data_IF_351952859365
#
_entry.id   IF_351952859365
#
_cell.length_a   1.000
_cell.length_b   1.000
_cell.length_c   1.000
_cell.angle_alpha   90.00
_cell.angle_beta   90.00
_cell.angle_gamma   90.00
#
_symmetry.space_group_name_H-M   'P 1'
#
loop_
_entity.id
_entity.type
_entity.pdbx_description
1 polymer ?
#
# COMPACT_ATOMS: atom_id res chain seq x y z
N UNK A 1 -32.64 29.06 -38.35
CA UNK A 1 -33.22 28.37 -36.87
C UNK A 1 -33.19 26.92 -37.02
N UNK A 2 -31.71 26.42 -36.76
CA UNK A 2 -31.74 24.57 -36.50
C UNK A 2 -29.85 24.54 -35.90
N UNK A 3 -29.60 25.50 -35.49
CA UNK A 3 -28.14 25.47 -35.21
C UNK A 3 -27.84 25.59 -33.80
N UNK A 4 -28.92 25.54 -32.98
CA UNK A 4 -28.96 25.81 -31.43
C UNK A 4 -28.79 24.48 -30.76
N UNK A 5 -29.32 23.13 -31.20
CA UNK A 5 -29.56 22.27 -30.41
C UNK A 5 -28.14 21.28 -30.65
N UNK A 6 -27.63 21.61 -31.40
CA UNK A 6 -26.60 20.85 -31.31
C UNK A 6 -25.38 21.09 -30.74
N UNK A 7 -25.37 22.28 -30.02
CA UNK A 7 -24.38 22.15 -28.56
C UNK A 7 -24.45 22.00 -27.53
N UNK A 8 -26.24 21.78 -27.30
CA UNK A 8 -26.55 21.56 -26.11
C UNK A 8 -26.60 20.12 -25.40
N UNK A 9 -26.05 19.17 -26.58
CA UNK A 9 -26.19 17.98 -26.14
C UNK A 9 -24.80 17.42 -26.50
N UNK A 10 -23.87 18.03 -26.09
CA UNK A 10 -22.49 17.32 -26.59
C UNK A 10 -21.76 18.12 -25.08
N UNK A 11 -22.10 19.09 -24.22
CA UNK A 11 -21.68 19.92 -23.05
C UNK A 11 -21.80 18.93 -21.68
N UNK A 12 -23.04 17.84 -21.88
CA UNK A 12 -23.53 17.10 -20.58
C UNK A 12 -22.88 15.85 -20.42
N UNK A 13 -21.64 15.12 -21.64
CA UNK A 13 -20.97 14.09 -21.36
C UNK A 13 -19.74 13.88 -21.15
N UNK A 14 -19.58 15.08 -20.53
CA UNK A 14 -17.47 15.13 -19.58
C UNK A 14 -18.10 14.92 -18.68
N UNK A 15 -18.56 14.55 -17.68
CA UNK A 15 -17.88 13.91 -16.33
C UNK A 15 -17.00 12.59 -16.36
N UNK A 16 -16.40 13.10 -16.81
CA UNK A 16 -14.59 12.11 -16.41
C UNK A 16 -14.30 11.40 -14.67
N UNK A 17 -15.33 10.49 -14.79
CA UNK A 17 -14.74 9.98 -13.13
C UNK A 17 -13.18 9.96 -13.10
N UNK A 18 -12.89 11.00 -12.65
CA UNK A 18 -11.16 10.52 -12.24
C UNK A 18 -11.35 9.67 -10.95
N UNK A 19 -11.43 8.35 -11.19
CA UNK A 19 -11.44 7.80 -9.93
C UNK A 19 -9.66 7.84 -9.55
N UNK A 20 -9.60 7.70 -8.24
CA UNK A 20 -8.22 7.96 -7.25
C UNK A 20 -7.47 6.24 -7.32
N UNK A 21 -7.25 5.66 -8.48
CA UNK A 21 -6.51 4.61 -8.47
C UNK A 21 -5.31 5.01 -7.62
N UNK A 22 -5.49 4.39 -6.27
CA UNK A 22 -3.95 3.66 -5.48
C UNK A 22 -3.39 2.87 -6.10
N UNK A 23 -1.97 3.04 -6.58
CA UNK A 23 -1.08 1.59 -7.17
C UNK A 23 -0.77 1.07 -6.03
N UNK A 24 -0.54 -0.16 -6.45
CA UNK A 24 -0.55 -1.42 -5.80
C UNK A 24 1.03 -1.58 -6.42
N UNK A 25 2.06 -1.52 -5.65
CA UNK A 25 3.38 -1.57 -5.55
C UNK A 25 4.51 -2.72 -4.85
N UNK A 26 5.17 -2.97 -5.99
CA UNK A 26 6.18 -4.29 -5.08
C UNK A 26 7.38 -3.60 -4.70
N UNK A 27 7.57 -4.03 -3.77
CA UNK A 27 8.59 -3.53 -2.82
C UNK A 27 9.40 -4.75 -1.86
N UNK A 28 10.56 -5.22 -2.12
CA UNK A 28 11.53 -6.00 -1.96
C UNK A 28 12.70 -5.55 -0.87
N UNK A 29 13.05 -6.26 0.16
CA UNK A 29 14.32 -5.76 1.48
C UNK A 29 14.43 -6.65 2.43
N UNK A 30 15.38 -6.29 3.25
CA UNK A 30 15.45 -6.56 4.56
C UNK A 30 14.53 -6.30 5.41
N UNK A 31 14.05 -6.31 6.23
CA UNK A 31 13.24 -6.19 7.22
C UNK A 31 14.80 -5.85 8.61
N UNK A 32 14.28 -3.96 8.56
CA UNK A 32 15.55 -3.55 9.74
C UNK A 32 14.46 -3.03 10.88
N UNK A 33 13.34 -2.94 10.85
CA UNK A 33 12.72 -2.39 12.31
C UNK A 33 11.33 -3.49 12.25
N UNK A 34 11.07 -4.07 13.12
CA UNK A 34 9.34 -4.03 13.07
C UNK A 34 8.77 -3.01 14.36
N UNK A 35 7.49 -2.76 14.59
CA UNK A 35 7.13 -1.66 15.52
C UNK A 35 5.63 -2.29 15.83
N UNK A 36 4.69 -2.62 16.90
CA UNK A 36 3.60 -3.12 17.47
C UNK A 36 3.11 -1.87 17.52
N UNK A 37 1.49 -1.21 17.71
CA UNK A 37 0.38 -0.71 18.04
C UNK A 37 -0.32 -1.23 18.23
N UNK A 38 -1.36 -0.44 19.03
CA UNK A 38 -3.25 -0.63 19.12
C UNK A 38 -3.30 -0.77 17.57
N UNK A 39 -4.95 -1.55 17.94
CA UNK A 39 -5.73 -1.41 16.45
C UNK A 39 -6.22 -0.03 16.34
N UNK A 40 -6.56 0.03 14.93
CA UNK A 40 -7.03 1.39 14.10
C UNK A 40 -5.85 2.15 14.10
N UNK A 41 -4.22 1.74 14.85
CA UNK A 41 -2.98 2.68 14.84
C UNK A 41 -1.96 2.08 14.40
N UNK A 42 -2.60 1.32 12.42
CA UNK A 42 -1.14 0.58 11.82
C UNK A 42 -0.32 -0.36 12.73
N UNK A 43 -1.36 -1.28 13.37
CA UNK A 43 -0.82 -2.33 14.25
C UNK A 43 0.41 -2.90 14.00
N UNK A 44 0.85 -3.29 12.73
CA UNK A 44 2.20 -3.97 12.46
C UNK A 44 2.81 -3.18 11.55
N UNK A 45 4.12 -2.40 12.03
CA UNK A 45 5.02 -1.83 10.91
C UNK A 45 6.28 -2.19 10.77
N UNK A 46 6.62 -2.23 9.05
CA UNK A 46 8.01 -2.46 8.91
C UNK A 46 8.67 -1.50 8.08
N UNK A 47 9.96 -1.63 8.55
CA UNK A 47 11.35 -0.78 7.61
C UNK A 47 11.95 -1.42 7.10
N UNK A 48 12.11 -1.08 5.80
CA UNK A 48 13.36 -2.50 5.57
C UNK A 48 14.86 -1.72 5.51
N UNK A 49 16.08 -2.39 5.25
CA UNK A 49 17.40 -1.71 5.26
C UNK A 49 17.69 -0.79 4.28
N UNK A 50 18.52 0.28 5.01
CA UNK A 50 18.62 1.64 3.76
C UNK A 50 17.23 2.25 3.34
N UNK A 51 16.81 2.30 4.27
CA UNK A 51 15.19 3.35 4.52
C UNK A 51 14.67 3.38 2.85
N UNK A 52 14.39 2.58 1.89
CA UNK A 52 13.67 2.10 0.86
C UNK A 52 11.80 2.85 0.97
N UNK A 53 11.74 3.52 0.06
CA UNK A 53 10.59 4.31 -0.18
C UNK A 53 9.41 2.85 -0.19
N UNK A 54 8.49 2.99 0.32
CA UNK A 54 7.32 1.65 0.25
C UNK A 54 6.48 1.86 -0.43
N UNK A 55 5.90 2.96 -1.21
CA UNK A 55 4.72 3.76 -2.14
C UNK A 55 5.36 4.70 -2.44
N UNK A 56 4.68 4.84 -3.61
CA UNK A 56 4.40 6.57 -4.23
C UNK A 56 4.93 7.90 -3.37
N UNK A 57 4.51 7.61 -1.67
CA UNK A 57 4.91 9.13 -1.34
C UNK A 57 5.83 9.15 -0.26
N UNK A 58 6.62 8.96 -0.88
CA UNK A 58 7.51 9.02 0.17
C UNK A 58 7.98 8.28 1.53
N UNK A 59 7.01 7.93 2.02
CA UNK A 59 6.81 7.15 3.23
C UNK A 59 8.09 5.79 3.28
N UNK A 60 8.87 5.57 4.05
CA UNK A 60 9.71 4.75 4.21
C UNK A 60 9.65 3.25 5.14
N UNK A 61 7.96 2.93 5.87
CA UNK A 61 7.93 1.91 5.93
C UNK A 61 6.34 1.57 5.62
N UNK A 62 5.56 0.20 6.16
CA UNK A 62 4.49 -0.24 5.48
C UNK A 62 3.96 -0.98 6.80
N UNK A 63 2.68 -1.00 6.79
CA UNK A 63 1.99 -1.36 7.88
C UNK A 63 0.95 -2.95 7.35
N UNK A 64 0.62 -3.80 8.62
CA UNK A 64 -0.74 -4.20 8.34
C UNK A 64 -1.31 -4.09 9.77
N UNK A 65 -2.53 -3.66 9.22
CA UNK A 65 -3.60 -3.46 9.46
C UNK A 65 -4.55 -4.46 10.34
N UNK A 66 -4.96 -4.74 11.65
CA UNK A 66 -5.74 -5.36 12.75
C UNK A 66 -6.66 -5.87 12.00
N UNK A 67 -7.60 -5.08 10.93
CA UNK A 67 -8.48 -5.68 10.28
C UNK A 67 -8.19 -6.59 8.82
N UNK A 68 -7.20 -6.68 8.42
CA UNK A 68 -6.82 -6.82 7.02
C UNK A 68 -7.20 -8.92 7.64
N UNK A 69 -7.28 -9.13 5.97
CA UNK A 69 -7.28 -10.38 5.96
C UNK A 69 -5.32 -11.66 6.08
N UNK A 70 -5.72 -12.55 6.80
CA UNK A 70 -4.52 -12.99 7.13
C UNK A 70 -3.41 -12.22 8.08
N UNK A 71 -4.11 -11.21 8.87
CA UNK A 71 -3.57 -10.34 9.59
C UNK A 71 -2.18 -10.94 10.55
N UNK A 72 -2.39 -11.86 11.17
CA UNK A 72 -1.78 -13.19 12.08
C UNK A 72 -0.63 -13.92 10.77
N UNK A 73 -0.72 -13.97 9.73
CA UNK A 73 -0.20 -14.73 9.33
C UNK A 73 0.69 -13.67 8.51
N UNK A 74 0.18 -12.45 7.93
CA UNK A 74 1.50 -11.96 7.91
C UNK A 74 2.07 -11.15 9.30
N UNK A 75 1.83 -10.66 10.06
CA UNK A 75 2.58 -10.46 11.13
C UNK A 75 3.71 -11.74 11.40
N UNK A 76 3.40 -12.81 11.72
CA UNK A 76 4.04 -14.35 11.78
C UNK A 76 5.34 -14.31 10.93
N UNK A 77 4.63 -14.13 9.78
CA UNK A 77 5.68 -14.20 8.52
C UNK A 77 6.88 -13.49 8.02
N UNK A 78 6.02 -11.74 8.67
CA UNK A 78 6.84 -10.44 8.66
C UNK A 78 8.33 -10.65 9.72
N UNK A 79 7.42 -11.05 11.09
CA UNK A 79 8.53 -11.25 12.39
C UNK A 79 9.38 -12.24 12.19
N UNK A 80 8.91 -13.55 11.34
CA UNK A 80 10.01 -14.41 11.41
C UNK A 80 11.44 -14.14 10.00
N UNK A 81 10.55 -13.81 9.14
CA UNK A 81 11.64 -13.11 8.23
C UNK A 81 12.57 -11.87 8.73
N UNK A 82 12.12 -11.21 9.68
CA UNK A 82 13.19 -10.32 10.46
C UNK A 82 13.69 -11.00 11.30
N UNK A 83 13.67 -11.99 12.05
CA UNK A 83 14.36 -12.66 13.00
C UNK A 83 15.43 -13.55 12.14
N UNK A 84 15.13 -13.96 11.26
CA UNK A 84 15.98 -15.03 10.52
C UNK A 84 17.18 -14.20 9.47
N UNK A 85 16.95 -12.88 9.02
CA UNK A 85 17.47 -11.99 8.54
C UNK A 85 16.90 -11.65 6.97
N UNK A 86 16.00 -12.54 6.48
CA UNK A 86 15.40 -12.75 5.10
C UNK A 86 15.18 -11.40 4.17
N UNK A 87 15.55 -11.61 2.75
CA UNK A 87 14.71 -10.74 2.47
C UNK A 87 13.28 -11.27 2.21
N UNK A 88 12.43 -10.29 1.86
CA UNK A 88 10.63 -10.30 1.61
C UNK A 88 10.76 -9.38 0.29
N UNK A 89 9.19 -9.71 -0.45
CA UNK A 89 8.90 -9.11 -1.45
C UNK A 89 7.12 -9.04 -0.83
N UNK A 90 7.08 -7.59 -1.04
CA UNK A 90 5.38 -7.29 -0.49
C UNK A 90 4.58 -6.73 -1.59
N UNK A 91 3.62 -6.76 -1.50
CA UNK A 91 2.71 -5.43 -2.02
C UNK A 91 2.36 -4.69 -1.49
N UNK A 92 2.51 -3.29 -1.46
CA UNK A 92 2.01 -2.03 -0.82
C UNK A 92 1.52 -1.41 -1.77
N UNK A 93 0.39 0.01 -0.95
CA UNK A 93 -0.75 0.46 -1.87
C UNK A 93 -0.46 1.89 -0.60
N UNK A 94 -0.75 2.71 -1.73
CA UNK A 94 -0.85 4.26 -0.72
C UNK A 94 -1.93 4.74 -0.41
N UNK A 95 -2.33 4.98 1.04
CA UNK A 95 -3.62 5.20 1.24
C UNK A 95 -4.04 6.42 1.18
N UNK A 96 -5.26 7.25 1.12
CA UNK A 96 -5.29 8.54 1.34
C UNK A 96 -4.90 9.24 2.43
N UNK A 97 -4.71 8.50 3.56
CA UNK A 97 -3.65 9.09 4.89
C UNK A 97 -1.96 9.28 4.66
N UNK A 98 -1.52 8.65 3.69
CA UNK A 98 -0.32 8.82 3.00
C UNK A 98 0.65 8.30 3.72
N UNK A 99 0.04 6.78 3.94
CA UNK A 99 0.60 5.91 4.85
C UNK A 99 0.55 4.93 3.64
N UNK A 100 1.61 3.67 3.87
CA UNK A 100 2.11 2.47 3.09
C UNK A 100 1.30 1.23 3.79
N UNK A 101 -0.12 1.22 3.07
CA UNK A 101 -0.41 -0.48 3.52
C UNK A 101 0.01 -1.87 2.73
N UNK A 102 0.49 -2.45 3.71
CA UNK A 102 0.80 -3.72 2.88
C UNK A 102 -0.20 -4.43 2.90
N UNK A 103 -0.58 -5.14 1.81
CA UNK A 103 -1.49 -5.85 0.74
C UNK A 103 -1.32 -7.28 1.19
N UNK A 104 -0.02 -7.62 0.59
CA UNK A 104 0.29 -9.18 0.95
C UNK A 104 1.56 -9.50 1.06
N UNK A 105 2.21 -10.66 1.53
CA UNK A 105 3.89 -10.93 1.06
C UNK A 105 3.66 -11.89 0.17
N UNK A 106 4.46 -11.60 -0.76
CA UNK A 106 4.75 -12.33 -2.18
C UNK A 106 5.50 -13.38 -2.01
N UNK A 107 6.50 -13.32 -1.32
CA UNK A 107 7.85 -14.11 -1.20
C UNK A 107 9.15 -13.57 -0.16
N UNK A 108 9.44 -14.81 0.58
CA UNK A 108 10.43 -14.73 1.45
C UNK A 108 11.74 -15.65 1.10
N UNK A 109 12.84 -15.38 0.86
CA UNK A 109 13.70 -15.48 0.78
C UNK A 109 15.20 -15.06 1.10
N UNK A 110 16.31 -16.16 1.73
CA UNK A 110 17.42 -16.01 2.66
C UNK A 110 18.64 -16.07 1.66
#
# INVERSE_FOLDING_TARGET
MKSIYFYFVVVLLGVTLSFSANAVETKSGVIRSVEVFGEGNYAFRIRFRGDKVMCTLNETWAYVESTDSNYKTKVSTLLTAFSIGASVRVSTEATARNHCHLRDILSVSK
#
